data_IF_585723970610
#
_entry.id   IF_585723970610
#
_cell.length_a   1.000
_cell.length_b   1.000
_cell.length_c   1.000
_cell.angle_alpha   90.00
_cell.angle_beta   90.00
_cell.angle_gamma   90.00
#
_symmetry.space_group_name_H-M   'P 1'
#
loop_
_entity.id
_entity.type
_entity.pdbx_description
1 polymer ?
#
# COMPACT_ATOMS: atom_id res chain seq x y z
N UNK A 1 -18.21 35.89 55.17
CA UNK A 1 -17.27 35.04 54.10
C UNK A 1 -16.42 34.40 54.52
N UNK A 2 -16.81 33.45 54.78
CA UNK A 2 -15.88 32.13 54.38
C UNK A 2 -16.75 30.83 54.61
N UNK A 3 -16.55 30.36 53.04
CA UNK A 3 -16.46 28.74 53.60
C UNK A 3 -16.05 28.27 51.97
N UNK A 4 -14.99 26.98 52.40
CA UNK A 4 -13.96 26.61 51.52
C UNK A 4 -15.06 25.24 50.34
N UNK A 5 -14.79 25.05 49.41
CA UNK A 5 -14.79 24.09 48.52
C UNK A 5 -13.68 23.46 47.66
N UNK A 6 -12.99 22.68 48.05
CA UNK A 6 -11.54 22.19 47.70
C UNK A 6 -12.43 21.05 46.56
N UNK A 7 -12.45 21.57 45.35
CA UNK A 7 -12.50 20.10 44.41
C UNK A 7 -11.50 19.45 43.62
N UNK A 8 -10.86 18.14 43.74
CA UNK A 8 -9.86 17.97 43.76
C UNK A 8 -9.01 17.60 42.68
N UNK A 9 -7.89 18.17 42.52
CA UNK A 9 -6.71 17.59 41.41
C UNK A 9 -7.35 16.24 40.72
N UNK A 10 -7.46 16.36 39.42
CA UNK A 10 -7.27 15.25 38.39
C UNK A 10 -6.20 15.57 37.68
N UNK A 11 -5.03 14.79 37.42
CA UNK A 11 -3.92 15.09 36.81
C UNK A 11 -4.41 14.88 35.48
N UNK A 12 -4.43 15.51 34.53
CA UNK A 12 -4.82 15.61 33.32
C UNK A 12 -4.10 14.50 32.50
N UNK A 13 -4.48 13.57 31.97
CA UNK A 13 -4.13 12.68 31.04
C UNK A 13 -3.41 13.33 29.89
N UNK A 14 -2.64 12.99 28.95
CA UNK A 14 -2.02 13.67 28.16
C UNK A 14 -3.13 13.27 26.73
N UNK A 15 -3.57 14.06 25.96
CA UNK A 15 -4.77 13.63 24.94
C UNK A 15 -4.27 12.77 24.44
N UNK A 16 -5.90 11.72 24.22
CA UNK A 16 -5.41 10.78 23.57
C UNK A 16 -4.64 10.70 21.79
N UNK A 17 -3.75 10.41 21.48
CA UNK A 17 -2.78 10.77 20.15
C UNK A 17 -4.24 10.35 19.12
N UNK A 18 -4.13 10.90 18.09
CA UNK A 18 -5.23 10.67 17.40
C UNK A 18 -5.46 9.01 16.99
N UNK A 19 -6.33 8.38 16.13
CA UNK A 19 -6.78 6.70 15.93
C UNK A 19 -5.92 6.80 14.80
N UNK A 20 -4.93 6.03 15.30
CA UNK A 20 -4.06 5.58 13.94
C UNK A 20 -5.13 5.30 12.72
N UNK A 21 -4.71 5.07 11.24
CA UNK A 21 -5.89 4.98 10.70
C UNK A 21 -5.68 3.31 10.94
N UNK A 22 -6.61 2.90 10.25
CA UNK A 22 -6.93 1.71 10.02
C UNK A 22 -5.84 0.67 9.80
N UNK A 23 -5.08 0.43 10.64
CA UNK A 23 -3.97 -0.61 10.19
C UNK A 23 -4.77 -1.99 9.58
N UNK A 24 -5.10 -2.04 7.92
CA UNK A 24 -5.65 -2.75 6.81
C UNK A 24 -5.34 -3.78 7.44
N UNK A 25 -6.05 -4.87 8.49
CA UNK A 25 -5.55 -6.13 9.04
C UNK A 25 -4.26 -6.38 9.57
N UNK A 26 -3.83 -7.88 9.83
CA UNK A 26 -2.36 -8.09 10.22
C UNK A 26 -1.90 -8.13 9.20
N UNK A 27 -1.01 -7.73 8.97
CA UNK A 27 0.13 -7.22 7.46
C UNK A 27 0.57 -9.06 7.16
N UNK A 28 -0.04 -9.78 6.49
CA UNK A 28 0.77 -11.13 6.16
C UNK A 28 1.52 -11.39 5.62
N UNK A 29 2.48 -11.65 5.96
CA UNK A 29 3.38 -11.50 5.31
C UNK A 29 3.78 -12.88 4.20
N UNK A 30 3.68 -12.37 3.21
CA UNK A 30 3.67 -13.50 2.23
C UNK A 30 5.07 -14.38 2.30
N UNK A 31 4.30 -15.94 2.43
CA UNK A 31 5.34 -16.67 1.89
C UNK A 31 5.85 -17.18 0.74
N UNK A 32 5.14 -17.06 -0.16
CA UNK A 32 5.44 -17.03 -1.55
C UNK A 32 4.76 -16.40 -2.85
N UNK A 33 4.90 -16.19 -3.73
CA UNK A 33 4.95 -15.31 -4.68
C UNK A 33 3.40 -15.06 -4.99
N UNK A 34 2.51 -16.67 -4.97
CA UNK A 34 1.16 -16.61 -5.20
C UNK A 34 0.32 -15.87 -4.17
N UNK A 35 0.81 -15.84 -2.67
CA UNK A 35 0.18 -15.67 -1.71
C UNK A 35 0.58 -13.78 -2.06
N UNK A 36 1.88 -13.58 -2.46
CA UNK A 36 1.58 -12.37 -2.63
C UNK A 36 0.67 -11.75 -3.41
N UNK A 37 0.90 -12.36 -4.43
CA UNK A 37 -0.55 -11.76 -5.56
C UNK A 37 -2.15 -11.69 -5.12
N UNK A 38 -2.22 -12.34 -3.94
CA UNK A 38 -3.43 -12.85 -3.30
C UNK A 38 -3.65 -11.65 -2.63
N UNK A 39 -2.50 -10.92 -2.05
CA UNK A 39 -2.51 -9.83 -0.75
C UNK A 39 -2.66 -8.33 -2.08
N UNK A 40 -1.78 -8.91 -2.89
CA UNK A 40 -1.94 -7.35 -3.98
C UNK A 40 -3.26 -7.44 -4.61
N UNK A 41 -4.12 -7.98 -5.14
CA UNK A 41 -5.06 -8.24 -5.81
C UNK A 41 -6.30 -7.13 -5.03
N UNK A 42 -5.77 -7.43 -3.94
CA UNK A 42 -6.80 -6.30 -2.84
C UNK A 42 -6.58 -4.30 -3.23
N UNK A 43 -5.58 -4.44 -3.71
CA UNK A 43 -5.34 -3.28 -4.01
C UNK A 43 -6.02 -3.10 -5.53
N UNK A 44 -6.12 -3.61 -6.27
CA UNK A 44 -6.46 -3.33 -7.86
C UNK A 44 -7.94 -3.88 -7.95
N UNK A 45 -8.34 -2.89 -9.12
CA UNK A 45 -9.48 -3.49 -9.24
C UNK A 45 -9.77 -4.80 -9.84
N UNK A 46 -11.14 -5.39 -9.92
CA UNK A 46 -11.33 -7.07 -10.06
C UNK A 46 -10.41 -6.88 -11.62
N UNK A 47 -9.70 -7.82 -12.31
CA UNK A 47 -9.61 -8.53 -13.06
C UNK A 47 -10.75 -8.45 -14.30
N UNK A 48 -10.81 -8.20 -15.46
CA UNK A 48 -11.77 -8.43 -16.37
C UNK A 48 -13.09 -7.24 -15.91
N UNK A 49 -12.99 -6.86 -14.86
CA UNK A 49 -14.18 -5.56 -14.52
C UNK A 49 -14.38 -4.48 -15.88
N UNK A 50 -15.05 -4.25 -16.01
CA UNK A 50 -15.18 -2.60 -16.90
C UNK A 50 -14.40 -1.31 -16.30
N UNK A 51 -13.22 -1.55 -17.22
CA UNK A 51 -12.42 -0.68 -17.02
C UNK A 51 -11.41 -0.90 -16.09
N UNK A 52 -10.93 -1.96 -15.57
CA UNK A 52 -10.08 -2.91 -14.78
C UNK A 52 -9.01 -3.41 -15.33
N UNK A 53 -7.89 -4.10 -14.67
CA UNK A 53 -6.84 -4.88 -15.81
C UNK A 53 -7.43 -6.12 -15.86
N UNK A 54 -6.26 -6.01 -17.05
CA UNK A 54 -6.51 -7.60 -18.17
C UNK A 54 -5.44 -8.64 -17.19
N UNK A 55 -4.92 -8.37 -16.23
CA UNK A 55 -4.48 -9.19 -15.70
C UNK A 55 -3.57 -9.25 -14.48
N UNK A 56 -3.69 -9.59 -13.37
CA UNK A 56 -1.98 -9.05 -12.35
C UNK A 56 -1.26 -10.45 -12.67
N UNK A 57 0.48 -9.57 -12.33
CA UNK A 57 1.42 -10.39 -12.25
C UNK A 57 2.26 -10.29 -10.80
N UNK A 58 2.96 -11.49 -10.66
CA UNK A 58 3.99 -11.30 -9.64
C UNK A 58 5.57 -11.42 -10.17
N UNK A 59 6.04 -10.49 -9.84
CA UNK A 59 7.70 -10.30 -9.97
C UNK A 59 8.56 -10.19 -8.42
N UNK A 60 8.81 -11.60 -8.11
CA UNK A 60 9.40 -11.89 -7.08
C UNK A 60 10.59 -11.11 -7.14
N UNK A 61 11.56 -10.77 -6.56
CA UNK A 61 12.81 -10.17 -6.05
C UNK A 61 13.36 -10.16 -4.87
N UNK A 62 14.72 -9.65 -4.22
CA UNK A 62 15.19 -10.01 -2.77
C UNK A 62 14.44 -9.53 -1.61
N UNK A 63 13.92 -8.55 -1.88
CA UNK A 63 13.11 -7.73 -0.76
C UNK A 63 12.18 -8.04 -0.67
N UNK A 64 11.33 -8.17 -1.73
CA UNK A 64 9.81 -8.14 -1.96
C UNK A 64 8.97 -9.15 -3.02
N UNK A 65 7.96 -8.95 -3.04
CA UNK A 65 7.39 -9.26 -4.31
C UNK A 65 6.78 -7.68 -4.99
N UNK A 66 7.01 -7.52 -6.15
CA UNK A 66 5.58 -6.31 -7.11
C UNK A 66 4.72 -6.96 -7.84
N UNK A 67 4.14 -6.95 -7.16
CA UNK A 67 2.63 -6.82 -7.85
C UNK A 67 2.53 -5.40 -9.02
N UNK A 68 1.81 -5.79 -10.30
CA UNK A 68 1.82 -5.01 -11.72
C UNK A 68 0.57 -5.54 -12.58
N UNK A 69 -0.26 -4.53 -12.99
CA UNK A 69 -1.30 -4.79 -13.79
C UNK A 69 -1.29 -4.42 -15.19
N UNK A 70 -1.62 -5.53 -16.23
CA UNK A 70 -1.58 -5.21 -17.31
C UNK A 70 -2.96 -4.59 -17.62
N UNK A 71 -3.22 -4.01 -18.58
CA UNK A 71 -3.97 -2.83 -19.08
C UNK A 71 -4.44 -3.28 -20.51
N UNK A 72 -5.89 -3.66 -20.83
CA UNK A 72 -6.52 -3.74 -22.14
C UNK A 72 -5.83 -2.30 -22.82
N UNK A 73 -6.02 -2.63 -24.39
CA UNK A 73 -5.67 -1.45 -25.04
C UNK A 73 -6.46 -0.68 -24.83
N UNK A 74 -6.45 0.74 -24.93
CA UNK A 74 -7.79 1.76 -24.98
C UNK A 74 -8.38 1.42 -26.58
N UNK A 75 -9.46 1.20 -26.37
CA UNK A 75 -10.96 0.96 -27.26
C UNK A 75 -10.77 2.47 -28.58
N UNK A 76 -10.36 3.76 -27.87
CA UNK A 76 -10.11 4.64 -28.29
C UNK A 76 -8.39 5.61 -27.95
N UNK A 77 -7.63 5.32 -28.89
CA UNK A 77 -6.08 5.43 -28.36
C UNK A 77 -5.94 6.86 -28.11
N UNK A 78 -7.25 8.25 -28.76
CA UNK A 78 -7.11 9.65 -28.77
C UNK A 78 -7.79 10.03 -27.60
N UNK A 79 -8.69 9.30 -26.84
CA UNK A 79 -9.33 9.42 -25.60
C UNK A 79 -8.08 9.83 -24.48
N UNK A 80 -8.09 10.59 -23.52
CA UNK A 80 -7.45 10.13 -22.19
C UNK A 80 -7.88 9.49 -21.90
N UNK A 81 -7.02 8.11 -21.13
CA UNK A 81 -6.94 7.32 -19.83
C UNK A 81 -8.08 7.58 -19.17
N UNK A 82 -8.69 6.91 -18.63
CA UNK A 82 -9.92 7.01 -18.51
C UNK A 82 -9.85 7.15 -16.20
N UNK A 83 -8.21 6.36 -16.20
CA UNK A 83 -8.08 6.39 -14.89
C UNK A 83 -6.18 6.52 -15.61
N UNK A 84 -5.32 7.62 -15.17
CA UNK A 84 -3.94 7.65 -15.36
C UNK A 84 -3.27 6.41 -14.52
N UNK A 85 -2.35 5.34 -15.63
CA UNK A 85 -1.96 4.44 -15.20
C UNK A 85 -1.84 4.14 -14.04
N UNK A 86 -2.21 2.86 -13.49
CA UNK A 86 -2.53 2.39 -12.25
C UNK A 86 -1.06 2.82 -11.26
N UNK A 87 -0.91 2.62 -10.03
CA UNK A 87 0.13 1.84 -8.91
C UNK A 87 0.73 0.23 -9.19
N UNK A 88 2.00 0.23 -9.29
CA UNK A 88 2.61 -1.02 -9.28
C UNK A 88 2.49 -0.99 -7.39
N UNK A 89 1.85 -1.91 -7.21
CA UNK A 89 2.00 -2.97 -5.55
C UNK A 89 3.13 -3.38 -5.28
N UNK A 90 4.36 -2.81 -4.11
CA UNK A 90 5.35 -3.76 -3.76
C UNK A 90 5.24 -3.97 -2.04
N UNK A 91 5.18 -5.85 -2.06
CA UNK A 91 4.63 -6.13 -0.50
C UNK A 91 6.03 -6.59 -0.37
N UNK A 92 6.42 -6.11 0.89
CA UNK A 92 8.36 -6.86 1.69
C UNK A 92 8.02 -8.36 2.64
N UNK A 93 8.57 -8.62 2.23
CA UNK A 93 8.99 -9.96 2.26
C UNK A 93 9.51 -10.03 4.35
N UNK A 94 10.12 -9.10 4.31
CA UNK A 94 10.15 -8.72 5.78
C UNK A 94 9.41 -8.73 6.94
N UNK A 95 8.08 -8.07 6.97
CA UNK A 95 7.13 -7.64 7.58
C UNK A 95 5.97 -7.74 6.53
N UNK A 96 5.61 -8.10 5.58
CA UNK A 96 4.13 -7.90 4.65
C UNK A 96 3.48 -6.24 4.62
N UNK A 97 4.89 -5.34 4.54
CA UNK A 97 4.84 -3.94 3.97
C UNK A 97 3.94 -3.68 2.72
N UNK A 98 3.04 -3.04 2.87
CA UNK A 98 2.79 -2.64 1.36
C UNK A 98 3.19 -1.59 0.79
N UNK A 99 3.58 -1.10 -0.17
CA UNK A 99 3.78 0.21 -0.64
C UNK A 99 3.83 0.53 -2.55
N UNK A 100 3.45 1.18 -2.76
CA UNK A 100 2.86 1.99 -4.06
C UNK A 100 4.16 2.42 -4.55
N UNK A 101 4.01 2.38 -6.07
CA UNK A 101 5.24 2.61 -6.92
C UNK A 101 5.06 3.49 -8.20
N UNK A 102 5.30 4.26 -8.74
CA UNK A 102 5.04 4.20 -10.25
C UNK A 102 4.77 3.25 -11.42
N UNK A 103 3.82 3.38 -12.15
CA UNK A 103 3.33 2.20 -12.95
C UNK A 103 4.80 2.09 -14.08
N UNK A 104 6.24 2.26 -13.64
CA UNK A 104 7.59 1.66 -13.81
C UNK A 104 7.19 0.36 -14.41
N UNK A 105 8.48 -0.24 -15.45
CA UNK A 105 8.48 -1.39 -15.68
C UNK A 105 9.26 -2.28 -14.34
N UNK A 106 9.07 -3.65 -14.24
CA UNK A 106 9.27 -4.37 -12.97
C UNK A 106 10.77 -3.93 -12.56
N UNK A 107 11.85 -3.70 -13.32
CA UNK A 107 13.59 -3.54 -13.34
C UNK A 107 13.37 -2.46 -12.13
N UNK A 108 13.31 -1.23 -13.29
CA UNK A 108 12.62 0.36 -12.44
C UNK A 108 11.88 0.41 -11.39
N UNK A 109 10.72 -0.53 -11.27
CA UNK A 109 9.95 -0.38 -10.19
C UNK A 109 10.87 -0.74 -8.41
N UNK A 110 11.25 -2.00 -8.66
CA UNK A 110 12.33 -2.75 -7.76
C UNK A 110 13.76 -1.89 -7.45
N UNK A 111 14.13 -1.24 -8.47
CA UNK A 111 15.54 -0.29 -8.17
C UNK A 111 14.69 0.84 -7.25
N UNK A 112 13.50 1.60 -7.60
CA UNK A 112 12.81 2.91 -7.22
C UNK A 112 12.88 2.23 -5.47
N UNK A 113 12.29 0.86 -5.26
CA UNK A 113 12.23 0.60 -4.17
C UNK A 113 13.01 -0.11 -3.34
N UNK A 114 14.40 -0.76 -3.90
CA UNK A 114 15.63 -0.47 -3.17
C UNK A 114 15.93 0.83 -2.68
N UNK A 115 15.93 1.89 -3.45
CA UNK A 115 16.32 3.38 -3.10
C UNK A 115 15.85 3.76 -2.20
N UNK A 116 14.10 3.91 -2.22
CA UNK A 116 13.47 3.98 -1.04
C UNK A 116 13.59 3.24 0.44
N UNK A 117 13.51 1.99 0.16
CA UNK A 117 14.40 1.44 1.98
C UNK A 117 15.42 1.67 1.87
N UNK A 118 16.43 2.16 1.36
CA UNK A 118 17.57 2.08 1.69
C UNK A 118 17.94 3.65 2.28
N UNK A 119 16.64 4.44 2.25
CA UNK A 119 16.74 5.95 2.89
C UNK A 119 16.04 5.93 4.30
N UNK A 120 15.08 4.57 4.43
CA UNK A 120 14.74 4.57 5.72
C UNK A 120 15.46 4.31 6.62
N UNK A 121 16.81 3.86 6.56
CA UNK A 121 17.36 3.06 7.66
C UNK A 121 18.23 4.48 7.77
N UNK A 122 18.70 4.73 9.16
CA UNK A 122 18.98 5.64 10.38
C UNK A 122 20.38 5.20 9.99
#
# INVERSE_FOLDING_TARGET
MTDSDQSGSTPGLPPTPPPLPPQTGPQTVPANADEALEIGREHYPEVGSPGGPSGLFVHEFDIGYLIHASWPPAEDPTAPPANPGGSNVVISKADGEVSFLPNFPPEAAVELYHRLRGRQTP
#
